data_IF_007006661959
#
_entry.id   IF_007006661959
#
_cell.length_a   1.000
_cell.length_b   1.000
_cell.length_c   1.000
_cell.angle_alpha   90.00
_cell.angle_beta   90.00
_cell.angle_gamma   90.00
#
_symmetry.space_group_name_H-M   'P 1'
#
loop_
_entity.id
_entity.type
_entity.pdbx_description
1 polymer ?
#
# COMPACT_ATOMS: atom_id res chain seq x y z
N UNK A 1 -24.36 -11.13 1.53
CA UNK A 1 -22.92 -10.46 2.18
C UNK A 1 -22.48 -9.39 2.09
N UNK A 2 -22.21 -8.76 3.50
CA UNK A 2 -21.53 -7.41 3.62
C UNK A 2 -20.66 -6.85 3.61
N UNK A 3 -19.70 -6.32 2.74
CA UNK A 3 -18.60 -5.91 3.14
C UNK A 3 -17.96 -4.53 3.48
N UNK A 4 -17.62 -4.23 4.43
CA UNK A 4 -17.63 -3.18 5.21
C UNK A 4 -16.01 -2.45 4.61
N UNK A 5 -16.09 -1.31 4.08
CA UNK A 5 -14.53 -1.02 3.74
C UNK A 5 -15.08 0.38 4.46
N UNK A 6 -13.58 0.36 4.81
CA UNK A 6 -13.17 1.64 5.84
C UNK A 6 -11.90 2.26 4.78
N UNK A 7 -11.97 3.39 4.39
CA UNK A 7 -10.59 4.07 3.83
C UNK A 7 -10.15 5.19 5.12
N UNK A 8 -9.08 4.38 5.84
CA UNK A 8 -8.20 5.29 7.08
C UNK A 8 -8.07 6.76 6.58
N UNK A 9 -7.01 6.45 5.48
CA UNK A 9 -6.94 7.83 4.98
C UNK A 9 -6.66 7.70 3.48
N UNK A 10 -7.17 8.83 2.83
CA UNK A 10 -6.99 9.06 1.20
C UNK A 10 -5.89 10.28 1.04
N UNK A 11 -5.12 9.86 0.17
CA UNK A 11 -3.78 11.31 -0.17
C UNK A 11 -3.84 11.32 -1.42
N UNK A 12 -4.21 11.93 -1.84
CA UNK A 12 -3.84 12.60 -3.61
C UNK A 12 -3.13 13.74 -3.82
N UNK A 13 -1.88 13.35 -4.18
CA UNK A 13 -1.14 14.55 -4.37
C UNK A 13 -1.06 15.24 -5.79
N UNK A 14 -0.36 16.66 -5.99
CA UNK A 14 -0.51 17.48 -6.94
C UNK A 14 -1.70 17.77 -7.12
N UNK A 15 -2.75 18.18 -6.59
CA UNK A 15 -3.81 19.12 -7.05
C UNK A 15 -3.59 20.55 -5.64
N UNK A 16 -4.01 20.92 -6.39
CA UNK A 16 -3.74 22.51 -5.47
C UNK A 16 -5.54 22.97 -5.14
N UNK A 17 -5.62 22.29 -4.52
CA UNK A 17 -6.89 22.03 -3.98
C UNK A 17 -7.00 22.58 -2.47
N UNK A 18 -8.12 23.87 -2.38
CA UNK A 18 -8.75 24.47 -1.14
C UNK A 18 -8.97 23.37 -0.11
N UNK A 19 -9.38 24.07 1.03
CA UNK A 19 -9.85 22.74 2.12
C UNK A 19 -11.55 22.57 1.92
N UNK A 20 -12.47 23.27 0.94
CA UNK A 20 -13.81 22.42 0.81
C UNK A 20 -14.06 21.77 -0.23
N UNK A 21 -12.78 22.62 -1.50
CA UNK A 21 -12.93 21.37 -2.57
C UNK A 21 -12.15 20.06 -2.35
N UNK A 22 -11.30 20.22 -1.36
CA UNK A 22 -10.77 18.97 -0.75
C UNK A 22 -11.60 17.72 -0.73
N UNK A 23 -12.42 18.50 0.32
CA UNK A 23 -13.31 17.65 1.34
C UNK A 23 -14.75 16.94 -0.24
N UNK A 24 -15.11 17.74 -1.32
CA UNK A 24 -15.88 17.21 -1.93
C UNK A 24 -15.17 16.61 -2.72
N UNK A 25 -13.72 16.33 -2.95
CA UNK A 25 -12.74 15.40 -4.17
C UNK A 25 -12.95 14.25 -2.84
N UNK A 26 -12.49 14.29 -2.23
CA UNK A 26 -12.32 13.14 -1.06
C UNK A 26 -13.77 12.25 -1.00
N UNK A 27 -15.20 12.97 -0.72
CA UNK A 27 -16.04 11.97 -0.57
C UNK A 27 -16.50 11.25 -2.12
N UNK A 28 -16.39 12.36 -3.40
CA UNK A 28 -16.60 11.82 -4.67
C UNK A 28 -15.51 10.71 -5.11
N UNK A 29 -14.36 10.54 -4.59
CA UNK A 29 -13.54 9.55 -4.70
C UNK A 29 -14.38 8.24 -4.14
N UNK A 30 -14.55 8.81 -2.65
CA UNK A 30 -15.01 7.23 -2.08
C UNK A 30 -16.69 6.73 -2.06
N UNK A 31 -17.30 7.99 -2.98
CA UNK A 31 -18.50 7.89 -3.09
C UNK A 31 -18.26 6.39 -4.96
N UNK A 32 -17.35 6.87 -5.09
CA UNK A 32 -16.94 5.85 -6.70
C UNK A 32 -16.20 4.41 -6.25
N UNK A 33 -15.40 4.85 -5.59
CA UNK A 33 -14.72 3.01 -5.13
C UNK A 33 -15.65 2.31 -4.22
N UNK A 34 -16.81 2.83 -3.68
CA UNK A 34 -17.61 2.43 -3.10
C UNK A 34 -19.12 1.58 -4.29
N UNK A 35 -19.01 2.62 -4.77
CA UNK A 35 -19.96 1.96 -6.30
C UNK A 35 -18.71 1.02 -7.06
N UNK A 36 -17.99 0.73 -7.36
CA UNK A 36 -16.97 0.24 -8.18
C UNK A 36 -16.78 -1.18 -7.20
N UNK A 37 -16.72 -1.51 -5.95
CA UNK A 37 -16.57 -2.43 -4.83
C UNK A 37 -17.99 -3.12 -4.79
N UNK A 38 -19.27 -2.56 -5.27
CA UNK A 38 -20.42 -3.03 -5.23
C UNK A 38 -20.82 -3.53 -6.42
N UNK A 39 -20.06 -3.13 -7.35
CA UNK A 39 -19.71 -3.49 -8.71
C UNK A 39 -19.25 -4.57 -9.40
N UNK A 40 -18.40 -5.63 -8.27
CA UNK A 40 -17.38 -6.18 -7.90
C UNK A 40 -16.79 -5.74 -9.72
N UNK A 41 -16.28 -4.97 -9.68
CA UNK A 41 -15.41 -4.07 -10.32
C UNK A 41 -14.02 -4.27 -10.30
N UNK A 42 -13.42 -4.90 -9.29
CA UNK A 42 -12.65 -5.41 -8.68
C UNK A 42 -11.67 -6.57 -9.09
N UNK A 43 -12.42 -7.18 -9.77
CA UNK A 43 -12.35 -8.62 -10.07
C UNK A 43 -10.78 -8.97 -11.49
N UNK A 44 -10.16 -8.13 -11.71
CA UNK A 44 -9.25 -8.05 -12.58
C UNK A 44 -8.08 -7.63 -12.09
N UNK A 45 -8.35 -6.75 -11.10
CA UNK A 45 -6.86 -5.56 -10.39
C UNK A 45 -6.33 -6.32 -9.00
N UNK A 46 -7.39 -7.25 -8.65
CA UNK A 46 -6.69 -7.55 -7.64
C UNK A 46 -6.24 -9.34 -7.89
N UNK A 47 -6.56 -9.71 -8.21
CA UNK A 47 -5.89 -10.97 -8.66
C UNK A 47 -4.57 -11.02 -10.00
N UNK A 48 -3.87 -9.81 -10.51
CA UNK A 48 -2.85 -9.51 -11.35
C UNK A 48 -2.26 -8.73 -11.05
N UNK A 49 -2.12 -7.71 -10.04
CA UNK A 49 -0.57 -7.28 -10.12
C UNK A 49 0.18 -8.51 -9.39
N UNK A 50 1.47 -8.67 -10.21
CA UNK A 50 2.17 -9.34 -10.25
C UNK A 50 3.44 -8.39 -9.08
N UNK A 51 3.08 -8.49 -8.06
CA UNK A 51 3.68 -7.14 -7.48
C UNK A 51 5.36 -7.91 -7.12
N UNK A 52 6.29 -8.23 -7.89
CA UNK A 52 7.37 -8.62 -7.84
C UNK A 52 7.61 -9.09 -6.25
N UNK A 53 7.67 -10.80 -5.90
CA UNK A 53 7.97 -10.52 -4.57
C UNK A 53 9.14 -11.59 -4.59
N UNK A 54 10.27 -10.79 -4.24
CA UNK A 54 11.45 -10.81 -3.25
C UNK A 54 11.52 -12.37 -2.24
N UNK A 55 11.61 -13.22 -2.65
CA UNK A 55 11.62 -14.29 -1.17
C UNK A 55 13.26 -13.83 -0.28
N UNK A 56 13.53 -13.37 0.77
CA UNK A 56 14.14 -13.23 1.30
C UNK A 56 14.94 -13.92 2.63
N UNK A 57 15.82 -14.27 3.03
CA UNK A 57 16.04 -15.13 4.35
C UNK A 57 15.34 -13.91 5.35
N UNK A 58 14.32 -14.51 6.45
CA UNK A 58 14.27 -13.56 7.36
C UNK A 58 14.82 -12.52 8.29
N UNK A 59 14.60 -11.16 8.64
CA UNK A 59 15.98 -10.27 9.08
C UNK A 59 15.30 -10.44 10.94
N UNK A 60 16.39 -11.01 11.61
CA UNK A 60 16.08 -10.66 13.07
C UNK A 60 16.39 -9.36 13.29
N UNK A 61 15.14 -8.99 13.78
CA UNK A 61 15.03 -7.43 14.67
C UNK A 61 15.49 -7.67 15.92
N UNK A 62 16.51 -7.22 16.58
CA UNK A 62 16.68 -7.74 18.10
C UNK A 62 16.48 -6.42 19.04
N UNK A 63 15.41 -6.53 20.01
CA UNK A 63 15.36 -5.24 21.16
C UNK A 63 16.28 -4.38 21.06
N UNK A 64 16.34 -3.19 21.28
CA UNK A 64 17.48 -2.30 21.21
C UNK A 64 18.63 -2.07 19.79
N UNK A 65 18.23 -2.77 19.18
CA UNK A 65 19.03 -2.79 17.54
C UNK A 65 18.68 -0.90 17.29
N UNK A 66 19.68 -0.35 16.59
CA UNK A 66 19.56 0.69 16.25
C UNK A 66 18.94 1.16 14.36
N UNK A 67 18.49 2.03 14.46
CA UNK A 67 17.98 2.11 12.68
C UNK A 67 18.61 1.63 12.11
N UNK A 68 19.94 2.64 12.40
CA UNK A 68 21.16 1.62 10.62
C UNK A 68 21.49 0.21 11.00
N UNK A 69 21.90 -0.39 12.19
CA UNK A 69 21.51 -1.70 12.38
C UNK A 69 20.77 -2.47 11.54
N UNK A 70 19.11 -2.05 11.60
CA UNK A 70 18.15 -2.58 10.94
C UNK A 70 17.86 -2.47 9.20
N UNK A 71 18.57 -1.31 9.23
CA UNK A 71 18.35 -0.46 7.55
C UNK A 71 19.13 -1.32 6.99
N UNK A 72 20.79 -1.50 7.77
CA UNK A 72 21.70 -2.58 6.97
C UNK A 72 21.40 -4.13 6.83
N UNK A 73 20.79 -4.72 8.00
CA UNK A 73 19.97 -5.87 7.86
C UNK A 73 18.82 -5.84 6.68
N UNK A 74 18.05 -5.23 6.37
CA UNK A 74 16.85 -4.80 5.26
C UNK A 74 17.46 -4.87 4.22
N UNK A 75 18.63 -4.05 3.62
CA UNK A 75 19.54 -3.58 2.68
C UNK A 75 20.18 -4.87 2.21
N UNK A 76 20.94 -5.75 3.23
CA UNK A 76 21.59 -6.72 3.07
C UNK A 76 20.22 -8.21 2.61
N UNK A 77 19.78 -7.96 2.75
CA UNK A 77 18.42 -9.23 2.55
C UNK A 77 18.16 -9.29 1.42
N UNK A 78 17.56 -7.96 1.19
CA UNK A 78 17.10 -7.23 -0.24
C UNK A 78 18.10 -7.75 -1.59
N UNK A 79 18.84 -7.21 -0.81
CA UNK A 79 20.66 -7.14 -2.13
C UNK A 79 20.70 -8.56 -2.48
N UNK A 80 20.74 -9.59 -1.11
CA UNK A 80 20.84 -11.43 -0.87
C UNK A 80 19.92 -11.92 -2.51
N UNK A 81 18.48 -11.25 -1.80
CA UNK A 81 17.23 -11.73 -3.11
C UNK A 81 17.86 -11.86 -4.28
N UNK A 82 17.72 -10.02 -4.71
CA UNK A 82 18.29 -9.62 -5.68
C UNK A 82 19.21 -10.40 -6.54
N UNK A 83 20.66 -10.81 -5.94
CA UNK A 83 21.44 -11.88 -6.67
C UNK A 83 21.32 -13.18 -7.00
N UNK A 84 19.68 -14.02 -6.11
CA UNK A 84 19.84 -15.54 -5.90
C UNK A 84 17.84 -15.50 -6.34
N UNK A 85 17.55 -14.58 -6.99
CA UNK A 85 16.01 -14.58 -7.67
C UNK A 85 16.28 -14.53 -9.37
#
# INVERSE_FOLDING_TARGET
>A
MAIDVRIERLILNGMGLDARTAALVAAAVEAELASRLAAGSFDTAMGAVAVPVLRTPPVQVHEGASPQALGRGIAGAVLGGLRHG
#
